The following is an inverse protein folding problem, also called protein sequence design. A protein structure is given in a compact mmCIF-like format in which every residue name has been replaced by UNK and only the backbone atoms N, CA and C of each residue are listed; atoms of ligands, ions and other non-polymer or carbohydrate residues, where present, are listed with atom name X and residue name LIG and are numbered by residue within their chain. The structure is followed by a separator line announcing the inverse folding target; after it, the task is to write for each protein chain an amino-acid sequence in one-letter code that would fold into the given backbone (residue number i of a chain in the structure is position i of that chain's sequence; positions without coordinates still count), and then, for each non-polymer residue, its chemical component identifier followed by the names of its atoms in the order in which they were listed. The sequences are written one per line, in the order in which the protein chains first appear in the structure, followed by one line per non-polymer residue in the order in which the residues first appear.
data_IF_569104960119
#
_entry.id   IF_569104960119
#
_cell.length_a   1.000
_cell.length_b   1.000
_cell.length_c   1.000
_cell.angle_alpha   90.00
_cell.angle_beta   90.00
_cell.angle_gamma   90.00
#
_symmetry.space_group_name_H-M   'P 1'
#
loop_
_entity.id
_entity.type
_entity.pdbx_description
1 polymer ?
#
# COMPACT_ATOMS: atom_id res chain seq x y z
N UNK A 1 -43.10 -27.11 5.33
CA UNK A 1 -42.21 -28.42 5.70
C UNK A 1 -41.46 -29.11 4.17
N UNK A 2 -40.67 -28.53 3.97
CA UNK A 2 -39.23 -28.86 2.86
C UNK A 2 -38.86 -30.77 3.03
N UNK A 3 -39.07 -31.18 2.44
CA UNK A 3 -38.49 -32.78 2.56
C UNK A 3 -37.03 -32.95 2.72
N UNK A 4 -36.73 -33.38 3.73
CA UNK A 4 -35.62 -33.84 4.71
C UNK A 4 -34.66 -34.53 3.68
N UNK A 5 -34.88 -35.47 2.41
CA UNK A 5 -34.19 -35.82 1.77
C UNK A 5 -34.07 -35.66 -0.04
N UNK A 6 -33.74 -34.22 -0.30
CA UNK A 6 -33.04 -33.81 -1.62
C UNK A 6 -31.45 -34.01 -1.19
N UNK A 7 -31.19 -35.04 -1.82
CA UNK A 7 -29.56 -34.82 -2.57
C UNK A 7 -29.12 -33.79 -3.04
N UNK A 8 -28.00 -32.92 -2.45
CA UNK A 8 -27.33 -32.01 -3.25
C UNK A 8 -26.87 -32.83 -4.82
N UNK A 9 -27.51 -32.39 -5.94
CA UNK A 9 -27.37 -32.99 -7.13
C UNK A 9 -26.56 -31.73 -7.68
N UNK A 10 -25.46 -32.09 -8.26
CA UNK A 10 -24.70 -31.47 -8.86
C UNK A 10 -25.29 -30.69 -10.44
N UNK A 11 -25.26 -28.95 -10.27
CA UNK A 11 -26.30 -28.94 -11.73
C UNK A 11 -27.08 -27.52 -10.89
N UNK A 12 -27.36 -27.36 -9.73
CA UNK A 12 -28.33 -26.49 -9.64
C UNK A 12 -27.54 -25.05 -9.56
N UNK A 13 -28.64 -23.63 -9.47
CA UNK A 13 -27.87 -22.57 -9.71
C UNK A 13 -27.22 -21.95 -8.38
N UNK A 14 -26.32 -20.81 -8.33
CA UNK A 14 -25.28 -20.71 -7.30
C UNK A 14 -25.90 -20.62 -5.97
N UNK A 15 -27.30 -20.30 -5.86
CA UNK A 15 -27.79 -20.13 -4.50
C UNK A 15 -28.30 -21.54 -3.77
N UNK A 16 -28.51 -22.26 -4.90
CA UNK A 16 -28.93 -23.77 -4.35
C UNK A 16 -27.91 -24.44 -3.78
N UNK A 17 -26.24 -24.24 -3.91
CA UNK A 17 -25.11 -24.85 -3.59
C UNK A 17 -24.61 -24.38 -2.70
N UNK A 18 -25.10 -22.67 -2.23
CA UNK A 18 -24.78 -22.15 -0.69
C UNK A 18 -25.52 -22.68 0.32
N UNK A 19 -27.14 -23.01 0.00
CA UNK A 19 -28.04 -23.52 0.55
C UNK A 19 -27.57 -24.95 1.41
N UNK A 20 -27.13 -25.73 0.57
CA UNK A 20 -26.54 -26.91 0.58
C UNK A 20 -25.49 -27.07 0.95
N UNK A 21 -24.06 -26.73 1.43
CA UNK A 21 -23.45 -25.99 1.96
C UNK A 21 -23.08 -25.58 3.33
N UNK A 22 -24.46 -24.72 3.63
CA UNK A 22 -24.77 -24.25 4.56
C UNK A 22 -25.51 -25.41 5.76
N UNK A 23 -26.81 -26.36 5.07
CA UNK A 23 -26.67 -27.07 5.85
C UNK A 23 -26.25 -28.76 5.83
N UNK A 24 -24.84 -28.61 5.63
CA UNK A 24 -23.46 -29.33 5.69
C UNK A 24 -23.14 -28.86 6.57
N UNK A 25 -22.58 -27.82 6.52
CA UNK A 25 -21.89 -27.12 7.48
C UNK A 25 -22.72 -27.16 9.09
N UNK A 26 -24.18 -27.02 9.04
CA UNK A 26 -25.24 -27.14 10.61
C UNK A 26 -24.72 -28.17 10.51
N UNK A 27 -24.77 -29.78 10.20
CA UNK A 27 -25.04 -30.95 10.16
C UNK A 27 -23.26 -30.98 11.15
N UNK A 28 -22.18 -30.44 10.15
CA UNK A 28 -21.35 -30.77 10.70
C UNK A 28 -20.46 -30.55 12.36
N UNK A 29 -21.06 -29.04 12.37
CA UNK A 29 -21.11 -28.36 13.34
C UNK A 29 -21.65 -28.43 14.34
N UNK A 30 -23.10 -29.19 14.27
CA UNK A 30 -23.99 -29.11 15.37
C UNK A 30 -24.73 -27.72 16.01
N UNK A 31 -24.85 -26.92 14.49
CA UNK A 31 -25.37 -25.08 15.36
C UNK A 31 -26.67 -25.77 14.35
N UNK A 32 -27.91 -25.56 15.37
CA UNK A 32 -29.11 -25.77 14.36
C UNK A 32 -29.64 -24.39 13.75
N UNK A 33 -28.66 -23.15 13.80
CA UNK A 33 -29.58 -21.75 13.12
C UNK A 33 -27.94 -21.60 12.59
N UNK A 34 -27.60 -21.75 11.60
CA UNK A 34 -26.19 -21.46 11.46
C UNK A 34 -26.79 -20.17 9.99
N UNK A 35 -27.91 -20.28 9.91
CA UNK A 35 -28.66 -19.42 8.67
C UNK A 35 -28.82 -17.77 9.52
N UNK A 36 -29.52 -17.78 10.40
CA UNK A 36 -29.83 -16.69 11.02
C UNK A 36 -27.91 -16.20 12.26
N UNK A 37 -27.31 -17.10 11.83
CA UNK A 37 -25.69 -16.35 12.47
C UNK A 37 -25.66 -15.50 11.19
N UNK A 38 -25.24 -16.20 10.26
CA UNK A 38 -24.81 -15.77 8.88
C UNK A 38 -25.71 -14.39 8.91
N UNK A 39 -26.79 -14.39 8.61
CA UNK A 39 -27.94 -13.53 8.71
C UNK A 39 -27.63 -12.14 9.49
N UNK A 40 -27.65 -12.61 10.83
CA UNK A 40 -26.56 -11.71 11.94
C UNK A 40 -24.83 -10.92 11.99
N UNK A 41 -24.31 -11.87 11.40
CA UNK A 41 -22.83 -11.56 10.78
C UNK A 41 -23.12 -10.49 9.51
N UNK A 42 -23.68 -11.18 8.79
CA UNK A 42 -23.89 -9.79 7.38
C UNK A 42 -24.47 -8.60 7.59
N UNK A 43 -25.47 -8.41 8.86
CA UNK A 43 -25.96 -7.37 9.56
C UNK A 43 -24.73 -6.73 10.26
N UNK A 44 -24.36 -7.23 11.21
CA UNK A 44 -23.07 -6.44 11.70
C UNK A 44 -22.10 -5.98 10.41
N UNK A 45 -21.65 -6.47 9.61
CA UNK A 45 -20.92 -6.64 8.73
C UNK A 45 -21.82 -5.04 7.73
N UNK A 46 -22.44 -5.10 7.69
CA UNK A 46 -23.41 -4.27 7.51
C UNK A 46 -23.12 -2.67 7.71
N UNK A 47 -23.44 -3.08 9.22
CA UNK A 47 -22.98 -1.67 10.02
C UNK A 47 -22.00 -1.48 10.49
N UNK A 48 -21.00 -2.23 10.07
CA UNK A 48 -19.48 -1.76 10.61
C UNK A 48 -19.03 -1.45 9.55
N UNK A 49 -19.20 -1.46 8.43
CA UNK A 49 -18.37 -1.39 6.90
C UNK A 49 -18.41 -0.17 7.13
N UNK A 50 -19.44 0.65 7.36
CA UNK A 50 -18.84 2.23 6.61
C UNK A 50 -17.89 2.87 7.98
N UNK A 51 -18.12 2.09 9.28
CA UNK A 51 -16.85 2.14 10.70
C UNK A 51 -15.65 2.24 10.09
N UNK A 52 -15.59 1.04 9.52
CA UNK A 52 -14.26 0.72 9.34
C UNK A 52 -13.76 1.29 7.89
N UNK A 53 -14.32 1.58 7.18
CA UNK A 53 -13.97 3.04 5.99
C UNK A 53 -13.89 4.16 6.72
N UNK A 54 -14.00 4.36 7.54
CA UNK A 54 -14.06 5.61 8.12
C UNK A 54 -12.89 5.63 9.20
N UNK A 55 -12.32 4.59 10.05
CA UNK A 55 -11.30 4.26 10.77
C UNK A 55 -9.98 3.98 9.68
N UNK A 56 -9.84 3.62 8.33
CA UNK A 56 -9.33 3.42 7.50
C UNK A 56 -7.95 4.78 7.31
N UNK A 57 -8.22 5.47 7.27
CA UNK A 57 -7.20 6.68 6.64
C UNK A 57 -6.67 6.53 8.13
N UNK A 58 -7.07 6.65 8.87
CA UNK A 58 -6.40 6.89 10.41
C UNK A 58 -5.54 5.68 10.85
N UNK A 59 -5.81 4.54 10.29
CA UNK A 59 -5.20 3.32 10.58
C UNK A 59 -3.57 3.95 9.68
N UNK A 60 -3.48 3.91 8.49
CA UNK A 60 -2.48 4.40 7.74
C UNK A 60 -1.47 5.79 8.80
N UNK A 61 -2.40 7.17 9.02
CA UNK A 61 -1.45 7.55 9.74
C UNK A 61 -1.01 6.86 10.95
N UNK A 62 -1.95 6.04 11.75
CA UNK A 62 -1.32 5.23 12.57
C UNK A 62 0.32 4.23 12.53
N UNK A 63 -0.14 3.24 11.45
CA UNK A 63 1.21 3.25 10.95
C UNK A 63 2.32 3.75 10.77
N UNK A 64 1.74 5.39 9.98
CA UNK A 64 3.37 6.00 9.87
C UNK A 64 3.90 6.45 11.43
N UNK A 65 2.75 6.75 12.29
CA UNK A 65 3.72 7.06 13.63
C UNK A 65 4.09 6.22 14.42
N UNK A 66 3.92 4.53 14.06
CA UNK A 66 4.04 3.86 14.54
C UNK A 66 5.78 3.48 13.88
N UNK A 67 5.76 3.69 12.30
CA UNK A 67 7.15 3.59 12.22
C UNK A 67 8.12 5.14 12.17
N UNK A 68 7.50 6.05 12.66
CA UNK A 68 8.34 6.85 13.09
C UNK A 68 9.07 6.22 14.84
N UNK A 69 7.89 6.31 15.32
CA UNK A 69 8.65 5.57 17.20
C UNK A 69 9.22 4.68 16.68
N UNK A 70 9.07 3.60 15.88
CA UNK A 70 10.05 2.00 15.62
C UNK A 70 11.56 2.55 15.48
N UNK A 71 11.69 3.84 14.45
CA UNK A 71 12.49 4.20 14.11
C UNK A 71 13.37 5.19 14.81
N UNK A 72 12.89 5.99 15.98
CA UNK A 72 13.15 6.50 16.93
C UNK A 72 14.37 5.47 18.52
N UNK A 73 13.30 4.36 18.89
CA UNK A 73 13.87 3.35 19.41
C UNK A 73 15.03 3.05 18.50
N UNK A 74 14.87 2.91 17.21
CA UNK A 74 15.85 1.73 16.72
C UNK A 74 17.11 2.81 16.80
N UNK A 75 17.25 3.99 16.33
CA UNK A 75 18.34 4.83 16.89
C UNK A 75 18.97 4.43 17.92
N UNK A 76 18.16 4.64 18.62
CA UNK A 76 18.31 4.95 20.14
C UNK A 76 19.02 3.77 20.56
N UNK A 77 18.36 2.35 20.32
CA UNK A 77 19.44 1.28 20.18
C UNK A 77 20.88 1.41 20.09
N UNK A 78 20.86 1.52 18.32
CA UNK A 78 22.07 1.44 17.76
C UNK A 78 22.94 2.60 18.22
N UNK A 79 22.98 3.16 18.84
CA UNK A 79 23.89 4.58 18.86
C UNK A 79 25.81 4.23 18.85
N UNK A 80 25.89 3.65 19.39
CA UNK A 80 27.56 3.06 19.20
C UNK A 80 27.45 2.24 17.82
N UNK A 81 26.37 1.59 17.03
CA UNK A 81 26.51 1.28 15.57
C UNK A 81 26.62 2.58 14.71
N UNK A 82 25.68 3.66 15.07
CA UNK A 82 25.82 4.89 14.10
C UNK A 82 27.12 5.68 14.27
N UNK A 83 27.97 5.09 15.30
CA UNK A 83 29.59 5.92 14.81
C UNK A 83 30.77 5.01 14.16
N UNK A 84 30.00 3.62 14.08
CA UNK A 84 31.46 2.73 13.40
C UNK A 84 30.08 1.73 12.18
N UNK A 85 29.55 2.24 11.62
CA UNK A 85 28.70 1.83 10.60
C UNK A 85 27.98 2.57 9.90
N UNK A 86 28.48 2.46 8.47
CA UNK A 86 27.77 2.95 7.33
C UNK A 86 26.55 3.00 7.01
N UNK A 87 26.38 1.77 7.02
CA UNK A 87 24.92 0.63 7.08
C UNK A 87 23.42 0.74 8.29
N UNK A 88 23.95 1.59 9.15
CA UNK A 88 23.10 1.72 10.28
C UNK A 88 21.69 1.44 10.17
N UNK A 89 21.21 1.96 9.14
CA UNK A 89 19.71 1.92 8.81
C UNK A 89 19.21 1.13 7.74
N UNK A 90 19.89 0.50 7.17
CA UNK A 90 19.42 -0.82 5.73
C UNK A 90 19.00 -1.95 6.89
N UNK A 91 19.10 -2.05 8.30
CA UNK A 91 17.91 -2.75 9.18
C UNK A 91 16.83 -2.49 9.19
N UNK A 92 16.91 -1.04 9.33
CA UNK A 92 15.56 -0.63 10.04
C UNK A 92 14.91 0.12 8.62
N UNK A 93 15.63 0.45 7.39
CA UNK A 93 15.09 0.72 6.44
C UNK A 93 14.28 -1.10 5.31
N UNK A 94 14.87 -1.73 5.50
CA UNK A 94 14.22 -3.50 5.50
C UNK A 94 12.59 -3.66 6.41
N UNK A 95 13.07 -3.41 7.62
CA UNK A 95 12.05 -3.81 8.59
C UNK A 95 10.80 -2.81 7.68
N UNK A 96 11.01 -1.36 7.52
CA UNK A 96 10.11 -0.47 7.70
C UNK A 96 9.39 -1.05 6.10
N UNK A 97 10.19 -1.16 5.19
CA UNK A 97 9.53 -1.58 3.92
C UNK A 97 8.90 -2.91 3.88
N UNK A 98 9.25 -3.67 4.51
CA UNK A 98 8.56 -5.21 5.06
C UNK A 98 7.71 -4.55 4.93
N UNK A 99 7.39 -4.05 6.18
CA UNK A 99 5.74 -3.62 7.30
C UNK A 99 4.75 -2.81 5.57
N UNK A 100 5.44 -1.78 5.40
CA UNK A 100 4.84 -0.82 3.90
C UNK A 100 3.83 -1.33 3.20
N UNK A 101 5.17 -2.57 2.36
CA UNK A 101 4.90 -4.05 1.34
C UNK A 101 3.42 -4.55 1.55
N UNK A 102 3.76 -5.09 2.95
CA UNK A 102 2.78 -5.79 3.64
C UNK A 102 1.62 -5.39 3.75
N UNK A 103 0.99 -4.27 3.94
CA UNK A 103 0.42 -3.68 4.20
C UNK A 103 -0.27 -2.89 2.65
N UNK A 104 0.10 -2.23 1.78
CA UNK A 104 0.31 -2.28 0.60
C UNK A 104 -0.46 -3.41 -0.08
N UNK A 105 0.17 -4.62 -0.11
CA UNK A 105 -0.26 -6.07 -0.60
C UNK A 105 -2.25 -6.52 -0.15
N UNK A 106 -2.43 -6.23 1.28
CA UNK A 106 -3.56 -6.61 2.02
C UNK A 106 -4.49 -5.77 1.63
N UNK A 107 -4.14 -4.07 1.82
CA UNK A 107 -5.13 -3.49 2.12
C UNK A 107 -5.17 -2.23 0.84
N UNK A 108 -4.48 -2.21 0.04
CA UNK A 108 -4.52 -1.90 -1.51
C UNK A 108 -4.69 -2.69 -2.63
N UNK A 109 -3.96 -3.92 -2.37
CA UNK A 109 -3.60 -4.36 -3.44
C UNK A 109 -2.65 -4.14 -4.41
N UNK A 110 -1.79 -3.63 -3.88
CA UNK A 110 -0.87 -2.84 -4.69
C UNK A 110 0.69 -3.77 -5.32
N UNK A 111 0.14 -3.58 -6.53
CA UNK A 111 1.34 -3.94 -7.32
C UNK A 111 2.08 -3.01 -8.80
N UNK A 112 3.27 -3.80 -8.64
CA UNK A 112 4.43 -3.05 -9.32
C UNK A 112 4.80 -3.44 -10.31
N UNK A 113 4.21 -2.74 -11.50
CA UNK A 113 4.55 -3.74 -13.15
C UNK A 113 5.84 -2.79 -13.97
N UNK A 114 6.55 -3.69 -14.40
CA UNK A 114 8.11 -2.95 -14.83
C UNK A 114 8.96 -2.77 -14.15
N UNK A 115 9.04 -3.26 -13.30
CA UNK A 115 9.93 -3.80 -11.94
C UNK A 115 11.30 -3.43 -12.75
N UNK A 116 11.86 -4.17 -13.79
CA UNK A 116 12.85 -4.61 -14.51
C UNK A 116 13.70 -3.50 -15.34
N UNK A 117 12.40 -2.38 -15.53
CA UNK A 117 13.38 -1.14 -15.98
C UNK A 117 13.86 -0.60 -14.94
N UNK A 118 13.55 -0.73 -13.93
CA UNK A 118 14.41 0.36 -13.16
C UNK A 118 15.69 0.00 -12.85
N UNK A 119 17.10 0.45 -13.04
CA UNK A 119 18.34 -0.12 -13.35
C UNK A 119 18.69 -0.62 -11.94
N UNK A 120 19.84 -1.36 -11.72
CA UNK A 120 20.00 -2.12 -10.71
C UNK A 120 21.36 -1.62 -10.10
N UNK A 121 22.24 -0.36 -11.01
CA UNK A 121 23.23 0.56 -11.03
C UNK A 121 22.90 1.48 -11.99
N UNK A 122 23.42 2.65 -11.74
CA UNK A 122 23.42 3.86 -11.88
C UNK A 122 22.50 5.01 -11.84
N UNK A 123 22.80 6.52 -12.57
CA UNK A 123 21.13 7.38 -12.11
C UNK A 123 19.90 6.44 -12.61
N UNK A 124 18.59 7.06 -11.68
CA UNK A 124 17.47 7.11 -12.88
C UNK A 124 16.64 8.30 -11.84
N UNK A 125 15.85 8.69 -12.74
CA UNK A 125 14.96 9.53 -12.32
C UNK A 125 13.20 9.04 -13.08
N UNK A 126 13.17 8.96 -11.69
CA UNK A 126 11.35 8.44 -11.15
C UNK A 126 10.35 9.56 -11.40
N UNK A 127 9.75 10.04 -12.04
CA UNK A 127 8.75 11.32 -12.11
C UNK A 127 7.35 10.04 -11.72
N UNK A 128 6.68 11.10 -10.77
CA UNK A 128 5.72 10.08 -10.22
C UNK A 128 4.25 11.68 -9.79
N UNK A 129 3.42 10.96 -10.13
CA UNK A 129 2.03 11.87 -9.56
C UNK A 129 1.58 12.20 -8.37
N UNK A 130 1.72 13.45 -7.92
CA UNK A 130 1.07 13.50 -6.45
C UNK A 130 -0.08 13.73 -5.90
N UNK A 131 -0.83 12.56 -5.42
CA UNK A 131 -1.92 12.36 -4.98
C UNK A 131 -2.00 13.41 -3.41
N UNK A 132 -3.52 13.66 -2.96
CA UNK A 132 -3.48 14.58 -1.77
C UNK A 132 -2.48 13.61 -0.58
N UNK A 133 -2.57 12.59 -0.51
CA UNK A 133 -1.06 11.59 0.45
C UNK A 133 -0.57 10.86 -0.52
N UNK A 134 0.76 11.03 -1.31
CA UNK A 134 1.30 9.93 -1.87
C UNK A 134 1.60 8.56 -1.33
N UNK A 135 0.62 7.78 -0.73
CA UNK A 135 0.67 6.66 -0.10
C UNK A 135 1.67 5.55 -1.15
N UNK A 136 0.79 5.40 -2.32
CA UNK A 136 1.32 4.38 -3.21
C UNK A 136 3.11 4.27 -3.85
N UNK A 137 3.42 5.99 -3.72
CA UNK A 137 5.28 6.38 -3.89
C UNK A 137 5.53 5.47 -2.43
N UNK A 138 5.37 5.72 -0.99
CA UNK A 138 5.84 5.05 0.24
C UNK A 138 5.78 3.36 -0.51
N UNK A 139 4.80 2.54 -0.95
CA UNK A 139 4.59 1.41 -1.31
C UNK A 139 5.94 1.28 -2.34
N UNK A 140 6.06 2.28 -3.25
CA UNK A 140 6.70 2.00 -4.35
C UNK A 140 7.98 2.03 -4.02
N UNK A 141 8.66 2.93 -3.03
CA UNK A 141 10.12 3.17 -2.45
C UNK A 141 10.23 1.71 -1.52
N UNK A 142 9.53 1.10 -0.97
CA UNK A 142 9.05 0.12 -0.12
C UNK A 142 9.69 -0.77 -1.47
N UNK A 143 8.86 -1.11 -2.39
CA UNK A 143 9.20 -2.21 -3.31
C UNK A 143 10.57 -2.70 -3.77
N UNK A 144 11.02 -1.14 -4.59
CA UNK A 144 11.87 -0.64 -4.94
C UNK A 144 13.34 -1.22 -3.86
N UNK A 145 13.06 -0.86 -2.50
CA UNK A 145 14.08 -1.23 -1.44
C UNK A 145 14.32 -3.03 -1.51
N UNK A 146 13.38 -3.44 -1.54
CA UNK A 146 12.99 -4.83 -1.32
C UNK A 146 13.42 -6.06 -2.44
N UNK A 147 13.21 -5.36 -3.53
CA UNK A 147 13.39 -5.67 -4.59
C UNK A 147 15.02 -5.94 -5.34
N UNK A 148 15.09 -4.45 -5.62
CA UNK A 148 16.94 -4.07 -5.78
C UNK A 148 17.80 -3.28 -4.85
N UNK A 149 17.63 -3.41 -3.52
CA UNK A 149 18.26 -3.22 -2.79
C UNK A 149 18.83 -1.37 -2.73
N UNK A 150 18.02 -0.98 -3.49
CA UNK A 150 18.69 0.44 -3.85
C UNK A 150 17.40 1.42 -3.26
N UNK A 151 18.05 2.03 -2.46
CA UNK A 151 17.20 3.32 -1.84
C UNK A 151 16.72 4.43 -2.66
N UNK A 152 15.84 4.95 -2.91
CA UNK A 152 15.08 6.01 -3.93
C UNK A 152 15.44 7.13 -2.92
N UNK A 153 15.92 8.21 -3.87
CA UNK A 153 15.14 9.64 -2.95
C UNK A 153 14.61 10.12 -3.40
N UNK A 154 13.94 11.22 -2.74
CA UNK A 154 12.55 11.88 -3.07
C UNK A 154 12.50 13.46 -2.98
N UNK A 155 12.07 14.11 -4.17
CA UNK A 155 12.44 15.46 -3.29
C UNK A 155 10.88 15.43 -2.73
N UNK A 156 10.74 16.41 -1.82
CA UNK A 156 9.49 16.71 -0.69
C UNK A 156 9.49 18.04 -0.74
N UNK A 157 8.24 18.61 0.16
CA UNK A 157 8.07 20.12 0.19
C UNK A 157 8.82 20.34 1.30
N UNK A 158 9.08 21.11 1.72
CA UNK A 158 10.05 21.91 2.98
C UNK A 158 8.74 22.21 4.20
N UNK A 159 7.90 22.14 4.36
CA UNK A 159 6.58 22.07 4.82
C UNK A 159 6.85 20.33 6.16
N UNK A 160 6.78 18.93 5.11
CA UNK A 160 6.83 17.56 5.71
C UNK A 160 7.91 17.81 6.54
N UNK A 161 9.24 19.02 6.33
CA UNK A 161 10.38 18.19 7.21
C UNK A 161 9.75 19.20 8.80
N UNK A 162 8.84 19.91 8.60
CA UNK A 162 8.41 20.64 10.04
C UNK A 162 7.56 19.44 10.95
N UNK A 163 7.41 19.07 10.01
CA UNK A 163 5.96 18.01 10.85
C UNK A 163 6.63 17.09 11.50
N UNK A 164 6.19 17.43 13.52
CA UNK A 164 7.05 16.53 14.26
C UNK A 164 7.23 15.41 14.26
N UNK A 165 8.59 14.80 14.34
CA UNK A 165 8.81 13.16 14.11
C UNK A 165 9.18 12.74 12.98
N UNK A 166 8.98 14.06 11.58
CA UNK A 166 9.15 13.32 10.20
C UNK A 166 10.36 13.45 9.87
N UNK A 167 10.86 14.26 10.91
CA UNK A 167 12.63 14.36 10.01
C UNK A 167 13.68 13.62 10.28
N UNK A 168 13.50 12.52 11.18
CA UNK A 168 14.10 10.96 11.12
C UNK A 168 13.82 10.22 10.43
N UNK A 169 12.28 10.34 9.56
CA UNK A 169 11.87 9.35 9.18
C UNK A 169 12.35 9.38 7.58
N UNK A 170 12.84 10.93 7.04
CA UNK A 170 12.84 11.34 6.03
C UNK A 170 13.62 11.68 6.03
N UNK A 171 14.99 11.58 6.73
CA UNK A 171 16.49 11.47 6.70
C UNK A 171 16.74 9.75 6.42
N UNK A 172 15.86 8.91 7.18
CA UNK A 172 16.35 7.42 7.02
C UNK A 172 15.62 6.81 5.53
N UNK A 173 14.87 7.81 4.94
CA UNK A 173 14.49 7.51 3.25
C UNK A 173 14.93 8.32 2.36
N UNK A 174 16.09 9.12 2.99
CA UNK A 174 16.90 9.97 2.18
C UNK A 174 15.80 11.19 1.24
N UNK A 175 14.75 11.40 2.21
CA UNK A 175 14.16 12.69 1.69
C UNK A 175 14.91 13.95 1.39
N UNK A 176 15.17 14.55 0.55
CA UNK A 176 15.45 15.60 0.11
C UNK A 176 14.26 17.29 0.05
N UNK A 177 15.04 18.42 0.48
CA UNK A 177 14.38 19.36 0.09
C UNK A 177 15.14 20.46 -0.87
N UNK A 178 15.16 20.87 -1.69
CA UNK A 178 16.57 21.74 -2.44
C UNK A 178 16.45 21.99 -3.85
N UNK A 179 17.37 22.84 -4.52
CA UNK A 179 17.24 23.59 -5.57
C UNK A 179 17.53 22.26 -6.46
N UNK A 180 17.45 22.27 -7.53
CA UNK A 180 17.95 21.84 -9.11
C UNK A 180 18.80 21.17 -9.04
N UNK A 181 19.85 22.08 -8.49
CA UNK A 181 21.37 21.39 -8.55
C UNK A 181 21.39 20.51 -7.92
N UNK A 182 21.40 20.30 -6.73
CA UNK A 182 21.52 19.48 -5.58
C UNK A 182 20.99 18.21 -6.01
N UNK A 183 19.43 18.04 -7.10
CA UNK A 183 18.70 17.35 -7.63
C UNK A 183 20.01 16.57 -8.98
N UNK A 184 20.49 17.51 -9.41
CA UNK A 184 21.27 16.73 -10.66
C UNK A 184 22.87 16.48 -10.07
N UNK A 185 23.06 17.12 -8.56
CA UNK A 185 24.27 16.42 -8.24
C UNK A 185 23.89 15.03 -7.50
N UNK A 186 22.91 14.32 -7.09
CA UNK A 186 22.35 13.30 -6.50
C UNK A 186 21.92 12.04 -7.83
N UNK A 187 21.66 12.65 -9.12
CA UNK A 187 21.77 11.68 -10.18
C UNK A 187 23.11 11.60 -10.54
N UNK A 188 23.96 12.55 -11.09
CA UNK A 188 25.59 12.59 -11.23
C UNK A 188 26.54 11.63 -9.87
N UNK A 189 25.90 11.16 -9.13
CA UNK A 189 26.57 10.34 -7.63
C UNK A 189 25.71 8.90 -7.98
N UNK A 190 24.98 8.59 -9.19
CA UNK A 190 24.26 7.30 -9.51
C UNK A 190 23.25 6.97 -8.74
N UNK A 191 22.68 8.43 -8.11
CA UNK A 191 21.26 7.71 -7.00
C UNK A 191 19.88 7.75 -8.02
N UNK A 192 18.97 6.80 -7.86
CA UNK A 192 17.82 6.80 -7.85
C UNK A 192 17.32 8.47 -7.18
N UNK A 193 16.72 9.09 -8.27
CA UNK A 193 16.08 10.51 -7.68
C UNK A 193 14.26 10.57 -7.94
N UNK A 194 13.58 10.61 -7.57
CA UNK A 194 12.19 10.73 -7.56
C UNK A 194 11.35 12.23 -7.46
N UNK A 195 10.87 12.81 -8.18
CA UNK A 195 10.27 14.22 -8.50
C UNK A 195 8.85 14.00 -8.97
N UNK A 196 8.15 14.84 -8.06
CA UNK A 196 6.57 15.08 -8.51
C UNK A 196 7.08 16.99 -9.33
N UNK A 197 6.44 16.65 -10.40
CA UNK A 197 6.78 18.01 -11.03
C UNK A 197 5.81 19.01 -10.68
N UNK A 198 4.52 18.76 -10.48
CA UNK A 198 3.53 19.71 -9.35
C UNK A 198 3.86 19.90 -8.18
N UNK A 199 4.26 19.09 -7.48
CA UNK A 199 4.46 18.96 -6.49
C UNK A 199 2.84 19.11 -5.81
N UNK A 200 3.23 19.65 -4.30
CA UNK A 200 2.00 20.26 -3.38
C UNK A 200 0.65 21.09 -4.50
N UNK A 201 1.27 21.62 -5.53
CA UNK A 201 0.04 22.10 -6.01
C UNK A 201 -0.48 21.59 -7.23
N UNK A 202 0.05 19.94 -7.30
CA UNK A 202 -0.72 19.09 -8.14
C UNK A 202 -1.88 18.52 -7.35
N UNK A 203 -1.16 18.70 -6.17
CA UNK A 203 -2.71 17.41 -5.10
C UNK A 203 -3.57 18.38 -4.98
N UNK A 204 -3.43 19.82 -4.60
CA UNK A 204 -4.46 21.27 -4.36
C UNK A 204 -5.40 21.27 -5.41
N UNK A 205 -4.49 21.88 -6.94
CA UNK A 205 -4.70 22.21 -7.70
C UNK A 205 -4.90 21.86 -9.30
N UNK A 206 -5.51 21.24 -9.39
CA UNK A 206 -5.64 20.16 -10.77
C UNK A 206 -5.42 20.21 -12.03
N UNK A 207 -5.74 22.00 -12.13
CA UNK A 207 -5.65 22.68 -13.87
C UNK A 207 -4.80 22.65 -14.55
N UNK A 208 -3.74 22.88 -13.62
CA UNK A 208 -2.10 23.43 -14.75
C UNK A 208 -1.48 21.68 -14.98
N UNK A 209 -2.13 20.48 -14.35
CA UNK A 209 -1.59 19.15 -14.78
C UNK A 209 -2.38 18.37 -15.50
N UNK A 210 -3.33 18.69 -16.45
CA UNK A 210 -4.08 17.89 -17.07
C UNK A 210 -3.50 17.17 -18.57
N UNK A 211 -2.27 17.41 -18.51
CA UNK A 211 -1.46 16.02 -19.71
C UNK A 211 -0.72 15.28 -18.86
N UNK A 212 -0.52 15.35 -17.47
CA UNK A 212 0.21 14.35 -16.80
C UNK A 212 -0.73 13.26 -16.14
N UNK A 213 -2.34 14.34 -15.49
CA UNK A 213 -3.38 12.99 -15.66
C UNK A 213 -3.60 12.39 -16.37
N UNK A 214 -4.30 13.15 -17.97
CA UNK A 214 -4.57 12.59 -19.17
C UNK A 214 -3.12 11.14 -19.49
N UNK A 215 -1.84 11.27 -19.46
CA UNK A 215 -1.04 10.66 -19.76
C UNK A 215 -1.37 9.51 -19.02
N UNK A 216 -0.99 9.78 -16.94
CA UNK A 216 -1.43 8.71 -16.11
C UNK A 216 -3.09 8.14 -16.99
N UNK A 217 -4.29 8.72 -16.86
CA UNK A 217 -5.27 7.80 -16.76
C UNK A 217 -5.51 7.10 -18.08
N UNK A 218 -4.48 7.12 -19.19
CA UNK A 218 -4.51 6.55 -20.03
C UNK A 218 -3.44 5.08 -19.90
N UNK A 219 -2.77 5.30 -18.91
CA UNK A 219 -1.65 4.19 -18.40
C UNK A 219 -2.42 3.62 -17.46
N UNK A 220 -3.51 4.07 -16.62
CA UNK A 220 -4.70 3.26 -15.64
C UNK A 220 -5.65 2.25 -16.61
N UNK A 221 -5.69 3.07 -17.60
CA UNK A 221 -7.14 2.46 -18.58
C UNK A 221 -6.20 0.93 -19.46
N UNK A 222 -5.10 1.40 -20.08
CA UNK A 222 -4.47 0.53 -20.28
C UNK A 222 -3.89 -0.76 -19.64
N UNK A 223 -3.97 -0.50 -18.54
CA UNK A 223 -3.15 -1.36 -17.17
C UNK A 223 -3.92 -2.35 -16.16
N UNK A 224 -5.02 -1.53 -16.02
CA UNK A 224 -5.45 -1.50 -14.32
C UNK A 224 -6.98 -2.37 -15.05
N UNK A 225 -6.79 -3.65 -14.90
CA UNK A 225 -8.06 -4.20 -14.40
C UNK A 225 -9.13 -3.98 -14.13
N UNK A 226 -9.92 -3.09 -13.55
CA UNK A 226 -11.06 -2.68 -13.27
C UNK A 226 -12.07 -4.19 -12.09
N UNK A 227 -12.21 -4.61 -11.34
CA UNK A 227 -12.79 -5.89 -10.70
C UNK A 227 -13.98 -5.58 -11.20
N UNK A 228 -14.82 -5.68 -11.99
CA UNK A 228 -16.52 -5.51 -12.24
C UNK A 228 -17.62 -5.80 -10.63
N UNK A 229 -16.71 -6.40 -9.96
CA UNK A 229 -17.52 -6.62 -8.51
C UNK A 229 -16.33 -6.97 -7.55
N UNK A 230 -16.17 -6.10 -6.20
CA UNK A 230 -15.10 -5.43 -4.75
C UNK A 230 -15.05 -7.03 -4.50
N UNK A 231 -15.64 -8.40 -4.66
CA UNK A 231 -15.87 -9.83 -4.00
C UNK A 231 -14.96 -10.22 -5.01
N UNK A 232 -14.80 -10.15 -5.82
CA UNK A 232 -13.82 -11.37 -7.63
C UNK A 232 -12.88 -10.58 -7.20
N UNK A 233 -12.17 -9.18 -6.75
CA UNK A 233 -11.34 -8.33 -6.64
C UNK A 233 -10.53 -9.07 -5.41
N UNK A 234 -11.24 -9.23 -4.23
CA UNK A 234 -10.67 -9.71 -3.17
C UNK A 234 -10.54 -11.41 -3.29
N UNK A 235 -11.39 -11.89 -4.07
CA UNK A 235 -10.93 -13.63 -4.18
C UNK A 235 -9.61 -13.89 -5.37
N UNK A 236 -9.60 -12.66 -5.65
CA UNK A 236 -8.31 -12.85 -6.81
C UNK A 236 -7.20 -12.84 -6.29
N UNK A 237 -7.06 -11.75 -5.22
CA UNK A 237 -5.85 -11.71 -4.04
C UNK A 237 -5.36 -12.89 -3.39
N UNK A 238 -6.34 -13.34 -2.80
CA UNK A 238 -6.04 -14.90 -2.00
C UNK A 238 -5.60 -16.00 -2.91
N UNK A 239 -5.72 -16.03 -4.48
CA UNK A 239 -5.52 -17.16 -5.42
C UNK A 239 -4.18 -16.89 -5.14
N UNK A 240 -3.71 -15.73 -5.09
CA UNK A 240 -2.22 -15.70 -6.06
C UNK A 240 -0.73 -15.67 -4.90
#
# INVERSE_FOLDING_TARGET
MIDKNQTCAAGQDSVHYMFCLVHILEEWFGVEQLEDYLNFANYLLWVFTPLILLILPYFTIFLLYLTIVFLHIYKRKNVLKEAYSHNLWDGARKTVATLWDGHAAVWHGYEVHGMEKIPDDGPALIIFYHGAIPIDFYYFMAKIFIHKGRTCRVVADHFVFKIPGFSLLLDVFCALHGPREKCVEILRSGHLLAISPGGVREALISDETYRTKNALQALIDKHQRIPGNIMSALLERFHK
#
